data_IF_853919129097
#
_entry.id   IF_853919129097
#
_cell.length_a   1.000
_cell.length_b   1.000
_cell.length_c   1.000
_cell.angle_alpha   90.00
_cell.angle_beta   90.00
_cell.angle_gamma   90.00
#
_symmetry.space_group_name_H-M   'P 1'
#
loop_
_entity.id
_entity.type
_entity.pdbx_description
1 polymer ?
#
# COMPACT_ATOMS: atom_id res chain seq x y z
N UNK A 1 -8.45 -2.61 3.11
CA UNK A 1 -8.55 -2.01 1.83
C UNK A 1 -9.70 -2.62 0.77
N UNK A 2 -9.49 -4.24 0.28
CA UNK A 2 -10.73 -4.50 -0.73
C UNK A 2 -11.97 -3.73 -0.48
N UNK A 3 -12.56 -4.14 0.16
CA UNK A 3 -14.10 -3.49 0.70
C UNK A 3 -14.21 -2.19 0.86
N UNK A 4 -13.01 -1.42 1.74
CA UNK A 4 -13.30 -0.17 2.30
C UNK A 4 -13.54 0.98 0.71
N UNK A 5 -12.79 -0.11 -0.29
CA UNK A 5 -12.70 1.07 -1.70
C UNK A 5 -13.56 0.22 -2.52
N UNK A 6 -15.16 0.95 -2.28
CA UNK A 6 -16.81 0.83 -2.81
C UNK A 6 -17.24 1.99 -2.40
N UNK A 7 -17.84 1.92 -3.59
CA UNK A 7 -19.24 2.58 -3.64
C UNK A 7 -20.53 2.92 -2.72
N UNK A 8 -20.53 1.56 -2.02
CA UNK A 8 -21.67 1.24 -1.20
C UNK A 8 -21.30 1.35 0.42
N UNK A 9 -21.94 1.40 1.40
CA UNK A 9 -21.83 1.31 2.39
C UNK A 9 -21.62 0.32 2.65
N UNK A 10 -20.68 0.43 4.04
CA UNK A 10 -20.10 -0.74 4.50
C UNK A 10 -20.78 -1.55 6.02
N UNK A 11 -21.57 -2.35 5.60
CA UNK A 11 -21.95 -3.01 7.19
C UNK A 11 -21.28 -4.31 7.26
N UNK A 12 -20.52 -4.09 8.61
CA UNK A 12 -19.53 -5.25 8.73
C UNK A 12 -19.78 -6.72 9.21
N UNK A 13 -21.31 -6.59 9.31
CA UNK A 13 -21.86 -7.89 9.63
C UNK A 13 -22.32 -8.30 8.23
N UNK A 14 -22.52 -8.05 7.06
CA UNK A 14 -22.68 -8.58 5.54
C UNK A 14 -21.69 -8.64 5.13
N UNK A 15 -20.53 -9.10 5.54
CA UNK A 15 -19.01 -8.81 4.65
C UNK A 15 -18.78 -10.93 4.85
N UNK A 16 -19.55 -11.28 3.87
CA UNK A 16 -18.98 -12.54 3.64
C UNK A 16 -17.43 -12.85 2.81
N UNK A 17 -17.58 -13.75 2.53
CA UNK A 17 -16.32 -14.46 1.94
C UNK A 17 -16.54 -14.08 0.82
N UNK A 18 -17.69 -13.45 0.07
CA UNK A 18 -17.37 -13.29 -1.53
C UNK A 18 -18.15 -11.79 -1.46
N UNK A 19 -17.73 -10.95 -0.43
CA UNK A 19 -18.20 -9.67 -0.58
C UNK A 19 -17.93 -8.90 -2.32
N UNK A 20 -18.83 -8.51 -2.91
CA UNK A 20 -19.00 -7.34 -3.92
C UNK A 20 -19.39 -6.18 -3.92
N UNK A 21 -17.63 -5.39 -3.81
CA UNK A 21 -17.79 -4.02 -3.61
C UNK A 21 -18.36 -3.43 -4.74
N UNK A 22 -18.39 -4.02 -6.12
CA UNK A 22 -18.71 -2.94 -6.89
C UNK A 22 -17.80 -2.22 -7.76
N UNK A 23 -17.78 -0.82 -7.92
CA UNK A 23 -17.17 0.31 -8.33
C UNK A 23 -16.19 1.08 -7.45
N UNK A 24 -15.12 0.94 -7.49
CA UNK A 24 -14.17 1.98 -6.28
C UNK A 24 -14.13 3.40 -6.80
N UNK A 25 -13.85 3.86 -5.56
CA UNK A 25 -13.79 5.40 -5.34
C UNK A 25 -12.49 6.07 -5.12
N UNK A 26 -11.21 4.91 -5.40
CA UNK A 26 -9.84 5.56 -5.95
C UNK A 26 -9.34 4.18 -6.76
N UNK A 27 -8.25 4.98 -7.08
CA UNK A 27 -7.20 4.08 -8.05
C UNK A 27 -6.39 3.51 -6.88
N UNK A 28 -6.19 2.49 -6.35
CA UNK A 28 -4.44 2.28 -5.57
C UNK A 28 -3.58 1.66 -6.24
N UNK A 29 -2.52 2.06 -6.44
CA UNK A 29 -1.19 1.98 -7.03
C UNK A 29 -0.21 1.42 -6.13
N UNK A 30 0.19 1.87 -5.36
CA UNK A 30 1.00 0.81 -4.50
C UNK A 30 0.49 0.96 -2.36
N UNK A 31 0.87 -0.08 -1.55
CA UNK A 31 0.75 0.09 -0.37
C UNK A 31 1.70 -1.14 0.55
N UNK A 32 2.04 -0.37 1.89
CA UNK A 32 2.38 -1.40 2.10
C UNK A 32 2.16 -0.87 3.80
N UNK A 33 1.50 -2.36 4.62
CA UNK A 33 1.18 -2.35 5.81
C UNK A 33 2.35 -2.59 7.03
N UNK A 34 2.91 -1.56 7.88
CA UNK A 34 3.59 -1.39 9.00
C UNK A 34 3.02 -2.31 10.48
N UNK A 35 3.92 -2.87 10.74
CA UNK A 35 3.50 -2.73 12.62
C UNK A 35 2.54 -1.92 12.63
N UNK A 36 3.30 -0.54 12.73
CA UNK A 36 3.04 0.62 13.69
C UNK A 36 2.07 1.88 12.60
N UNK A 37 2.37 1.41 10.99
CA UNK A 37 1.53 2.54 10.38
C UNK A 37 1.49 1.92 8.63
N UNK A 38 1.19 2.82 7.98
CA UNK A 38 0.81 2.20 7.01
C UNK A 38 1.24 3.01 5.57
N UNK A 39 1.31 3.20 4.28
CA UNK A 39 1.32 3.92 3.28
C UNK A 39 0.84 3.54 2.27
N UNK A 40 0.10 4.31 1.89
CA UNK A 40 -0.88 3.87 0.63
C UNK A 40 -0.62 5.15 -0.52
N UNK A 41 -0.20 4.58 -2.24
CA UNK A 41 -0.33 5.55 -3.10
C UNK A 41 -1.98 5.40 -3.35
N UNK A 42 -2.80 6.61 -3.87
CA UNK A 42 -3.98 6.58 -4.51
C UNK A 42 -4.01 7.48 -5.27
N UNK A 43 -5.08 7.68 -6.12
CA UNK A 43 -5.38 8.32 -7.63
C UNK A 43 -7.03 8.41 -6.65
N UNK A 44 -7.61 9.84 -6.59
CA UNK A 44 -9.27 9.77 -6.56
C UNK A 44 -9.80 9.53 -8.21
N UNK A 45 -10.76 9.19 -7.81
CA UNK A 45 -11.57 8.61 -8.89
C UNK A 45 -12.77 9.47 -9.14
N UNK A 46 -13.54 9.99 -7.59
CA UNK A 46 -14.58 10.38 -7.66
C UNK A 46 -13.91 12.09 -5.95
N UNK A 47 -14.71 13.21 -6.16
CA UNK A 47 -14.50 14.20 -5.73
C UNK A 47 -14.37 13.89 -3.91
N UNK A 48 -13.44 13.96 -3.30
CA UNK A 48 -13.03 13.85 -2.07
C UNK A 48 -13.15 12.35 -1.75
N UNK A 49 -12.74 11.60 -3.21
CA UNK A 49 -12.43 10.15 -2.64
C UNK A 49 -11.91 9.23 -2.09
N UNK A 50 -10.02 9.94 -1.73
CA UNK A 50 -9.57 9.81 -0.72
C UNK A 50 -9.83 9.57 0.68
N UNK A 51 -10.28 11.08 1.21
CA UNK A 51 -10.81 11.37 2.54
C UNK A 51 -11.94 10.21 2.58
N UNK A 52 -12.94 10.09 1.44
CA UNK A 52 -14.27 8.62 1.64
C UNK A 52 -13.37 7.86 1.75
N UNK A 53 -12.39 7.19 1.41
CA UNK A 53 -11.41 5.98 1.68
C UNK A 53 -11.26 5.47 2.62
N UNK A 54 -10.43 6.73 3.44
CA UNK A 54 -9.49 6.85 4.18
C UNK A 54 -10.35 7.07 5.16
N UNK A 55 -11.80 7.62 5.51
CA UNK A 55 -13.04 7.13 6.67
C UNK A 55 -13.23 5.95 6.61
N UNK A 56 -13.29 5.02 5.69
CA UNK A 56 -14.05 3.77 5.04
C UNK A 56 -13.16 2.72 5.77
N UNK A 57 -11.68 3.04 5.82
CA UNK A 57 -11.02 2.12 5.90
C UNK A 57 -10.57 2.11 7.36
N UNK A 58 -9.83 3.49 8.08
CA UNK A 58 -9.59 3.55 9.00
C UNK A 58 -10.85 3.20 10.18
N UNK A 59 -12.24 3.61 9.84
CA UNK A 59 -13.51 3.26 10.98
C UNK A 59 -13.83 1.90 11.17
N UNK A 60 -13.75 1.24 9.68
CA UNK A 60 -14.06 -0.07 10.06
C UNK A 60 -13.21 -0.83 10.22
N UNK A 61 -11.35 -1.13 10.29
CA UNK A 61 -10.56 -1.34 10.96
C UNK A 61 -10.10 -1.10 12.30
N UNK A 62 -10.99 0.15 12.87
CA UNK A 62 -11.05 0.06 14.33
C UNK A 62 -12.09 -0.57 15.19
N UNK A 63 -13.24 -0.27 14.41
CA UNK A 63 -14.45 -1.57 14.45
C UNK A 63 -13.99 -2.68 15.06
N UNK A 64 -13.44 -3.32 13.89
CA UNK A 64 -13.03 -4.44 13.56
C UNK A 64 -12.29 -5.03 14.64
N UNK A 65 -11.07 -4.44 14.94
CA UNK A 65 -9.89 -4.59 15.54
C UNK A 65 -10.45 -4.67 17.34
N UNK A 66 -11.18 -3.22 18.02
CA UNK A 66 -11.78 -3.16 19.12
C UNK A 66 -12.94 -4.59 19.41
N UNK A 67 -13.96 -4.77 18.25
CA UNK A 67 -14.73 -6.43 18.80
C UNK A 67 -13.96 -7.23 19.04
N UNK A 68 -12.93 -7.26 17.48
CA UNK A 68 -12.06 -9.15 18.07
C UNK A 68 -10.98 -9.19 19.38
N UNK A 69 -10.55 -7.80 19.79
CA UNK A 69 -9.69 -7.57 20.76
C UNK A 69 -10.34 -7.20 22.10
N UNK A 70 -11.72 -7.06 22.27
CA UNK A 70 -12.16 -6.66 23.28
C UNK A 70 -12.11 -5.47 23.70
N UNK A 71 -11.63 -4.66 22.77
CA UNK A 71 -11.06 -3.44 23.19
C UNK A 71 -11.84 -2.12 22.92
N UNK A 72 -11.62 -1.13 23.59
CA UNK A 72 -13.06 0.17 23.77
C UNK A 72 -11.37 1.03 23.14
N UNK A 73 -12.47 2.38 22.73
CA UNK A 73 -11.26 3.64 22.16
C UNK A 73 -10.87 3.58 21.60
N UNK A 74 -9.76 4.69 21.07
CA UNK A 74 -9.19 5.16 19.57
C UNK A 74 -8.03 4.12 19.49
N UNK A 75 -7.78 3.41 17.99
CA UNK A 75 -7.10 2.70 17.82
C UNK A 75 -6.05 3.36 16.93
N UNK A 76 -6.03 4.49 16.10
CA UNK A 76 -5.14 5.30 15.35
C UNK A 76 -4.75 6.24 16.03
N UNK A 77 -3.65 7.40 16.06
CA UNK A 77 -2.71 7.98 16.98
C UNK A 77 -3.12 9.21 16.16
N UNK A 78 -4.03 9.56 14.96
CA UNK A 78 -4.66 10.73 14.58
C UNK A 78 -5.10 10.85 13.13
N UNK A 79 -5.50 11.69 12.65
CA UNK A 79 -5.74 12.01 11.42
C UNK A 79 -4.43 11.57 10.64
N UNK A 80 -5.17 10.50 8.89
CA UNK A 80 -4.12 10.62 7.90
C UNK A 80 -3.34 11.80 7.36
N UNK A 81 -2.19 11.39 7.06
CA UNK A 81 -1.50 12.67 6.36
C UNK A 81 -1.30 11.96 4.91
N UNK A 82 -1.60 13.07 3.95
CA UNK A 82 -1.41 13.17 2.60
C UNK A 82 -0.74 14.14 1.91
N UNK A 83 0.06 13.62 0.72
CA UNK A 83 0.89 14.49 0.57
C UNK A 83 0.42 14.13 -1.37
N UNK A 84 0.40 15.10 -2.01
CA UNK A 84 0.70 15.24 -3.09
C UNK A 84 1.59 14.81 -4.03
N UNK A 85 1.57 13.73 -4.78
CA UNK A 85 2.72 13.45 -6.12
C UNK A 85 2.67 14.25 -7.05
N UNK A 86 3.17 15.36 -7.11
CA UNK A 86 3.20 16.77 -8.00
C UNK A 86 3.65 16.17 -9.40
N UNK A 87 5.01 15.48 -9.51
CA UNK A 87 5.19 15.10 -10.80
C UNK A 87 5.74 13.71 -10.72
N UNK A 88 5.92 12.83 -11.73
CA UNK A 88 6.45 11.68 -12.48
C UNK A 88 7.72 10.62 -11.42
N UNK A 89 8.61 11.71 -11.38
CA UNK A 89 9.90 11.30 -10.73
C UNK A 89 9.55 11.18 -9.38
N UNK A 90 9.10 12.02 -8.73
CA UNK A 90 8.31 11.84 -7.37
C UNK A 90 7.71 10.74 -6.85
N UNK A 91 6.78 10.31 -7.95
CA UNK A 91 5.75 9.65 -7.94
C UNK A 91 6.58 7.65 -7.96
N UNK A 92 7.24 8.33 -9.20
CA UNK A 92 7.80 6.68 -9.34
C UNK A 92 9.51 6.54 -7.78
N UNK A 93 9.31 7.79 -7.01
CA UNK A 93 10.56 7.46 -5.89
C UNK A 93 9.09 6.88 -4.84
N UNK A 94 8.06 7.45 -4.57
CA UNK A 94 7.23 7.07 -3.59
C UNK A 94 6.83 5.86 -4.01
N UNK A 95 6.57 4.77 -4.92
CA UNK A 95 6.21 3.85 -5.36
C UNK A 95 7.18 3.28 -5.09
N UNK A 96 8.69 3.36 -4.89
CA UNK A 96 9.83 2.23 -4.60
C UNK A 96 10.16 2.64 -3.04
N UNK A 97 10.04 3.91 -2.34
CA UNK A 97 9.83 3.96 -1.13
C UNK A 97 8.72 3.39 -0.04
N UNK A 98 7.46 3.15 -0.76
CA UNK A 98 6.42 2.29 -0.14
C UNK A 98 6.61 0.65 -0.05
N UNK A 99 6.92 0.42 -1.40
CA UNK A 99 7.72 -0.85 -1.12
C UNK A 99 8.66 -1.54 -0.57
N UNK A 100 9.73 -0.51 -0.36
CA UNK A 100 10.90 -0.89 0.24
C UNK A 100 10.85 -0.13 1.92
N UNK A 101 9.60 0.07 2.45
CA UNK A 101 9.51 0.43 3.34
C UNK A 101 9.69 -0.97 4.50
N UNK A 102 9.45 -2.01 4.15
CA UNK A 102 9.61 -3.15 4.95
C UNK A 102 11.27 -3.20 5.73
N UNK A 103 12.08 -2.68 4.23
CA UNK A 103 13.61 -2.49 5.43
C UNK A 103 14.23 -2.18 6.34
N UNK A 104 12.73 -0.85 6.79
CA UNK A 104 12.75 -0.95 8.10
C UNK A 104 12.81 -2.12 9.69
N UNK A 105 12.48 -3.28 9.14
CA UNK A 105 12.32 -4.20 10.06
C UNK A 105 13.47 -5.24 10.53
N UNK A 106 14.61 -4.97 9.43
CA UNK A 106 15.80 -5.78 9.56
C UNK A 106 16.71 -4.90 9.53
N UNK A 107 16.72 -3.41 8.96
CA UNK A 107 17.82 -2.08 9.36
C UNK A 107 16.61 -0.55 9.40
N UNK A 108 17.39 -0.15 10.51
CA UNK A 108 16.50 0.99 10.52
C UNK A 108 17.54 2.24 10.08
N UNK A 109 18.49 1.96 9.55
CA UNK A 109 19.64 2.58 8.63
C UNK A 109 19.85 2.90 7.29
N UNK A 110 18.66 1.41 6.48
CA UNK A 110 18.53 1.39 5.18
C UNK A 110 19.00 2.02 4.28
N UNK A 111 18.51 3.13 4.57
CA UNK A 111 18.43 4.35 3.52
C UNK A 111 19.61 4.87 3.09
N UNK A 112 20.85 5.16 4.20
CA UNK A 112 22.11 5.76 4.53
C UNK A 112 23.12 4.91 3.99
N UNK A 113 22.92 3.77 2.78
CA UNK A 113 24.16 2.76 3.41
C UNK A 113 23.62 2.06 2.32
N UNK A 114 25.00 2.16 1.44
CA UNK A 114 25.13 1.66 -0.20
C UNK A 114 25.88 0.43 0.71
N UNK A 115 25.58 -1.12 0.69
CA UNK A 115 25.93 -1.85 1.86
C UNK A 115 25.81 -3.40 0.72
N UNK A 116 26.92 -4.13 1.03
CA UNK A 116 26.48 -5.81 0.47
C UNK A 116 25.47 -6.09 0.70
N UNK A 117 24.44 -6.15 1.83
CA UNK A 117 23.44 -6.41 1.97
C UNK A 117 22.19 -6.28 1.57
N UNK A 118 22.71 -5.36 0.37
CA UNK A 118 21.06 -4.89 -0.26
C UNK A 118 20.57 -5.81 -0.75
N UNK A 119 20.76 -7.21 -1.47
CA UNK A 119 20.32 -8.10 -2.12
C UNK A 119 19.37 -8.69 -0.48
N UNK A 120 19.55 -8.74 0.12
CA UNK A 120 18.85 -9.50 1.37
C UNK A 120 17.89 -8.36 1.54
N UNK A 121 17.96 -7.36 1.82
CA UNK A 121 17.07 -6.10 2.27
C UNK A 121 15.85 -6.47 0.94
N UNK A 122 16.64 -6.09 -0.51
CA UNK A 122 15.46 -6.18 -1.61
C UNK A 122 14.81 -7.75 -1.51
N UNK A 123 15.46 -8.79 -0.99
CA UNK A 123 14.44 -10.48 -1.16
C UNK A 123 13.41 -9.77 -0.13
N UNK A 124 13.98 -9.57 1.36
CA UNK A 124 12.67 -8.95 1.89
C UNK A 124 11.74 -8.70 1.97
N UNK A 125 11.65 -7.73 1.26
CA UNK A 125 10.78 -6.35 0.81
C UNK A 125 10.00 -7.32 -0.11
N UNK A 126 10.83 -8.23 -1.27
CA UNK A 126 9.54 -8.65 -2.24
C UNK A 126 9.40 -10.04 -1.65
N UNK A 127 9.09 -10.39 -0.41
CA UNK A 127 8.81 -11.34 0.03
C UNK A 127 7.73 -11.15 1.28
N UNK A 128 7.72 -9.98 1.83
CA UNK A 128 7.13 -9.05 2.70
C UNK A 128 5.21 -9.03 2.60
N UNK A 129 4.84 -9.82 3.33
CA UNK A 129 3.53 -10.75 2.83
C UNK A 129 2.40 -9.58 3.13
N UNK A 130 2.24 -8.14 3.49
CA UNK A 130 1.57 -7.03 3.95
C UNK A 130 2.21 -6.13 2.83
N UNK A 131 2.16 -6.01 1.87
CA UNK A 131 2.23 -5.01 0.67
C UNK A 131 1.93 -5.14 -0.69
N UNK A 132 1.61 -4.61 -1.21
CA UNK A 132 0.82 -4.77 -2.84
C UNK A 132 1.79 -5.35 -3.36
N UNK A 133 2.98 -5.59 -3.07
CA UNK A 133 4.15 -5.80 -4.38
C UNK A 133 3.83 -7.74 -4.65
N UNK A 134 2.90 -8.40 -3.88
CA UNK A 134 2.69 -9.76 -4.11
C UNK A 134 1.37 -9.49 -5.38
N UNK A 135 0.44 -8.48 -5.54
CA UNK A 135 -0.05 -8.43 -6.32
C UNK A 135 0.34 -8.21 -8.00
N UNK A 136 1.52 -6.89 -7.62
CA UNK A 136 2.27 -6.76 -8.92
C UNK A 136 3.58 -8.30 -9.40
N UNK A 137 3.40 -9.11 -8.50
CA UNK A 137 4.55 -10.39 -9.24
C UNK A 137 3.18 -11.36 -9.83
N UNK A 138 1.99 -11.58 -9.00
CA UNK A 138 1.35 -12.21 -9.79
C UNK A 138 0.06 -11.67 -10.45
N UNK A 139 0.33 -10.44 -10.53
CA UNK A 139 -0.47 -9.92 -11.91
C UNK A 139 -2.17 -10.22 -11.34
N UNK A 140 -2.28 -10.01 -10.09
CA UNK A 140 -3.86 -10.54 -9.82
C UNK A 140 -4.60 -9.41 -9.38
N UNK A 141 -4.04 -8.41 -9.28
CA UNK A 141 -4.22 -6.47 -8.76
C UNK A 141 -5.73 -6.44 -8.38
N UNK A 142 -6.35 -7.22 -7.03
CA UNK A 142 -7.20 -6.97 -6.31
C UNK A 142 -7.62 -6.40 -5.95
N UNK A 143 -6.53 -5.39 -5.07
CA UNK A 143 -6.51 -4.57 -4.31
C UNK A 143 -6.07 -2.99 -4.94
N UNK A 144 -4.77 -3.33 -5.85
CA UNK A 144 -4.34 -2.17 -7.14
C UNK A 144 -4.73 -2.18 -8.21
N UNK A 145 -4.49 -1.54 -8.84
CA UNK A 145 -5.07 -0.88 -10.64
C UNK A 145 -4.47 -0.29 -11.23
N UNK A 146 -3.11 -0.68 -11.68
CA UNK A 146 -1.72 -0.68 -11.91
C UNK A 146 -1.96 0.45 -13.13
N UNK A 147 -3.08 0.40 -14.26
CA UNK A 147 -3.19 0.71 -15.59
C UNK A 147 -3.75 2.47 -15.33
N UNK A 148 -3.98 2.96 -13.95
CA UNK A 148 -4.36 4.48 -13.56
C UNK A 148 -3.06 5.52 -13.03
N UNK A 149 -2.18 4.15 -12.72
CA UNK A 149 -0.51 5.35 -12.63
C UNK A 149 0.01 5.02 -13.63
N UNK A 150 1.21 5.89 -14.44
CA UNK A 150 2.03 5.96 -15.40
C UNK A 150 2.85 4.24 -15.49
N UNK A 151 2.63 3.85 -16.82
CA UNK A 151 3.01 2.63 -17.10
C UNK A 151 4.76 2.39 -17.57
N UNK A 152 5.13 2.87 -15.77
CA UNK A 152 6.96 2.85 -15.42
C UNK A 152 7.19 1.29 -15.18
N UNK A 153 6.28 0.51 -14.76
CA UNK A 153 6.95 -0.99 -14.95
C UNK A 153 5.74 -1.69 -14.81
N UNK A 154 5.52 -2.00 -16.50
CA UNK A 154 4.77 -2.74 -17.03
C UNK A 154 4.70 -4.58 -16.67
N UNK A 155 5.74 -4.98 -16.33
CA UNK A 155 5.76 -6.40 -16.20
C UNK A 155 6.18 -6.75 -14.43
N UNK A 156 6.32 -7.79 -13.75
CA UNK A 156 7.17 -8.60 -12.65
C UNK A 156 8.66 -7.87 -12.99
N UNK A 157 9.15 -8.12 -13.79
CA UNK A 157 10.31 -8.11 -13.76
C UNK A 157 10.83 -6.40 -13.63
N UNK A 158 10.26 -6.03 -14.48
CA UNK A 158 10.67 -4.17 -14.50
C UNK A 158 9.79 -3.52 -12.88
N UNK A 159 9.70 -3.95 -12.39
CA UNK A 159 8.83 -4.13 -10.53
C UNK A 159 10.03 -4.00 -9.87
N UNK A 160 11.02 -5.25 -9.68
CA UNK A 160 12.01 -5.49 -9.34
C UNK A 160 12.85 -4.92 -9.77
N UNK A 161 13.34 -4.92 -11.34
CA UNK A 161 14.24 -4.00 -11.29
C UNK A 161 14.39 -2.55 -11.17
N UNK A 162 13.31 -2.12 -10.78
CA UNK A 162 13.20 -0.83 -9.95
C UNK A 162 13.72 -0.76 -8.94
N UNK A 163 13.08 -1.20 -7.82
CA UNK A 163 13.71 -1.68 -6.44
C UNK A 163 14.79 -2.04 -6.40
N UNK A 164 15.53 -2.68 -6.96
CA UNK A 164 16.68 -3.34 -6.91
C UNK A 164 17.84 -1.69 -7.19
N UNK A 165 17.20 -0.79 -8.92
CA UNK A 165 18.27 0.02 -9.20
C UNK A 165 17.65 1.47 -8.17
N UNK A 166 16.59 1.52 -7.19
CA UNK A 166 16.41 2.56 -6.28
C UNK A 166 17.82 2.29 -4.74
N UNK A 167 18.04 0.68 -4.52
CA UNK A 167 18.93 0.27 -3.74
C UNK A 167 20.43 0.29 -4.48
N UNK A 168 20.65 1.01 -5.16
CA UNK A 168 21.77 1.05 -6.16
C UNK A 168 22.74 -0.41 -6.06
N UNK A 169 21.83 -1.62 -6.28
CA UNK A 169 22.34 -2.62 -6.88
C UNK A 169 22.25 -2.66 -8.46
N UNK A 170 23.86 -2.72 -8.36
CA UNK A 170 23.99 -3.21 -9.99
C UNK A 170 23.79 -4.33 -11.05
N UNK A 171 23.27 -4.48 -11.81
CA UNK A 171 23.17 -5.90 -12.75
C UNK A 171 23.90 -6.39 -12.36
#
# INVERSE_FOLDING_TARGET
MYVCNSEKSIVLRDIGKNFDRGGTIVDVGAFCLMPNHFHILAREKIENGISLYMRKLLTGYSMYFNLKHTREGKLFDGAFKAINAGDDRYLKYLYSYIHLNPAKLIDKNWKNSVREDNKEILNFCLLYPNSSIGEYKNSSYKIINPRRFPDYFPSPTSHMKELAEWLQLTP
#
